data_IF_109892735162
#
_entry.id   IF_109892735162
#
_cell.length_a   1.000
_cell.length_b   1.000
_cell.length_c   1.000
_cell.angle_alpha   90.00
_cell.angle_beta   90.00
_cell.angle_gamma   90.00
#
_symmetry.space_group_name_H-M   'P 1'
#
loop_
_entity.id
_entity.type
_entity.pdbx_description
1 polymer ?
#
# COMPACT_ATOMS: atom_id res chain seq x y z
N UNK A 1 28.10 10.65 -7.04
CA UNK A 1 26.95 11.05 -6.68
C UNK A 1 26.59 11.38 -5.37
N UNK A 2 25.61 12.07 -4.70
CA UNK A 2 25.18 12.96 -3.61
C UNK A 2 24.63 11.57 -2.65
N UNK A 3 24.90 11.03 -1.84
CA UNK A 3 23.74 9.81 -1.36
C UNK A 3 22.74 10.42 -0.76
N UNK A 4 21.71 9.53 -0.51
CA UNK A 4 20.27 10.11 -0.51
C UNK A 4 20.05 9.96 1.09
N UNK A 5 19.12 11.07 1.27
CA UNK A 5 18.32 10.88 2.96
C UNK A 5 16.98 10.73 3.10
N UNK A 6 16.91 9.78 3.43
CA UNK A 6 15.81 8.94 3.59
C UNK A 6 14.84 8.96 5.08
N UNK A 7 14.24 9.78 5.65
CA UNK A 7 13.18 9.38 6.52
C UNK A 7 11.79 8.88 6.33
N UNK A 8 11.79 7.84 7.02
CA UNK A 8 10.97 7.02 7.47
C UNK A 8 9.98 6.98 8.52
N UNK A 9 8.65 7.73 7.84
CA UNK A 9 7.93 7.55 9.45
C UNK A 9 6.51 6.65 9.37
N UNK A 10 6.57 6.39 10.65
CA UNK A 10 5.97 4.84 11.14
C UNK A 10 6.79 3.59 10.56
N UNK A 11 7.86 4.06 11.05
CA UNK A 11 9.10 3.05 10.73
C UNK A 11 8.68 1.69 11.57
N UNK A 12 7.92 1.83 12.62
CA UNK A 12 7.27 0.75 13.70
C UNK A 12 6.57 -0.29 12.90
N UNK A 13 6.07 0.29 11.82
CA UNK A 13 5.06 -0.64 10.94
C UNK A 13 5.53 -2.17 10.57
N UNK A 14 4.65 -3.47 10.93
CA UNK A 14 5.04 -4.63 11.01
C UNK A 14 4.54 -4.69 9.73
N UNK A 15 3.88 -4.30 8.90
CA UNK A 15 3.37 -4.74 7.92
C UNK A 15 4.10 -3.97 6.39
N UNK A 16 4.44 -2.65 6.68
CA UNK A 16 5.23 -2.14 5.47
C UNK A 16 6.99 -1.85 5.69
N UNK A 17 7.30 -2.05 7.34
CA UNK A 17 8.85 -1.46 7.63
C UNK A 17 9.68 -2.83 7.18
N UNK A 18 9.30 -4.26 7.40
CA UNK A 18 10.19 -5.16 7.01
C UNK A 18 10.69 -5.00 5.29
N UNK A 19 9.74 -5.21 4.41
CA UNK A 19 9.62 -5.23 2.94
C UNK A 19 10.58 -4.03 2.71
N UNK A 20 10.31 -2.61 3.04
CA UNK A 20 10.90 -2.00 2.71
C UNK A 20 12.62 -1.65 3.39
N UNK A 21 12.51 -2.15 4.58
CA UNK A 21 14.17 -2.44 5.26
C UNK A 21 14.79 -3.19 3.89
N UNK A 22 13.96 -4.58 3.69
CA UNK A 22 14.67 -5.44 2.46
C UNK A 22 15.70 -4.74 1.41
N UNK A 23 14.46 -3.96 0.78
CA UNK A 23 14.62 -3.25 -0.46
C UNK A 23 15.65 -2.43 0.30
N UNK A 24 16.06 -1.36 1.15
CA UNK A 24 17.12 -0.42 1.66
C UNK A 24 18.13 -0.83 1.75
N UNK A 25 18.32 -2.32 2.64
CA UNK A 25 19.64 -2.82 2.49
C UNK A 25 20.10 -3.75 1.65
N UNK A 26 19.25 -4.02 0.56
CA UNK A 26 19.63 -4.78 -0.66
C UNK A 26 20.16 -4.24 -1.86
N UNK A 27 19.63 -2.83 -1.81
CA UNK A 27 20.08 -2.35 -2.92
C UNK A 27 21.54 -1.70 -2.63
N UNK A 28 22.15 -2.33 -4.13
CA UNK A 28 23.43 -1.54 -3.98
C UNK A 28 23.78 -0.05 -4.08
N UNK A 29 23.01 0.69 -4.50
CA UNK A 29 22.36 2.12 -5.14
C UNK A 29 22.10 2.90 -3.94
N UNK A 30 22.35 2.09 -3.04
CA UNK A 30 22.03 3.35 -1.81
C UNK A 30 22.58 2.87 -0.68
N UNK A 31 24.20 2.28 -1.10
CA UNK A 31 25.46 2.01 -0.55
C UNK A 31 25.68 3.89 0.11
N UNK A 32 26.45 4.20 2.00
CA UNK A 32 26.32 4.80 2.48
C UNK A 32 25.06 6.30 2.30
N UNK A 33 23.88 5.61 2.06
CA UNK A 33 22.64 6.17 2.46
C UNK A 33 22.36 6.58 3.50
N UNK A 34 22.04 8.01 4.32
CA UNK A 34 21.27 8.33 5.75
C UNK A 34 19.92 7.81 5.63
N UNK A 35 19.60 6.95 6.86
CA UNK A 35 18.28 6.72 6.82
C UNK A 35 17.92 6.91 8.68
N UNK A 36 16.93 8.03 8.79
CA UNK A 36 16.03 8.13 9.56
C UNK A 36 15.02 7.85 9.58
N UNK A 37 15.28 6.59 10.82
CA UNK A 37 13.25 6.37 11.47
C UNK A 37 12.72 7.20 12.46
N UNK A 38 10.97 7.15 12.20
CA UNK A 38 10.53 8.16 12.73
C UNK A 38 9.40 7.24 13.43
N UNK A 39 9.34 7.38 15.11
CA UNK A 39 7.70 6.69 14.91
C UNK A 39 7.56 7.44 16.74
N UNK A 40 6.24 7.44 17.11
CA UNK A 40 6.16 8.15 18.18
C UNK A 40 6.15 7.13 19.25
N UNK A 41 5.91 5.65 18.90
CA UNK A 41 6.00 4.65 19.83
C UNK A 41 7.50 4.26 20.08
N UNK A 42 8.58 4.80 21.22
CA UNK A 42 9.80 4.40 21.23
C UNK A 42 10.02 3.19 21.36
N UNK A 43 9.10 2.11 22.06
CA UNK A 43 9.92 0.64 21.98
C UNK A 43 9.26 0.10 20.66
N UNK A 44 8.45 0.17 19.81
CA UNK A 44 8.71 -0.52 18.18
C UNK A 44 9.50 0.71 18.11
N UNK A 45 9.97 1.91 17.73
CA UNK A 45 11.21 2.41 16.98
C UNK A 45 12.75 1.65 17.64
N UNK A 46 12.68 1.34 18.55
CA UNK A 46 13.90 0.40 19.15
C UNK A 46 14.02 -0.67 18.34
N UNK A 47 12.97 -1.16 18.56
CA UNK A 47 12.91 -2.57 17.93
C UNK A 47 13.31 -2.60 16.22
N UNK A 48 12.75 -1.74 15.72
CA UNK A 48 12.98 -1.37 14.08
C UNK A 48 14.33 -0.92 14.15
N UNK A 49 14.75 0.26 15.00
CA UNK A 49 16.48 0.30 14.82
C UNK A 49 17.14 -0.83 15.10
N UNK A 50 16.85 -1.86 15.92
CA UNK A 50 18.10 -2.58 16.56
C UNK A 50 18.24 -3.47 14.83
N UNK A 51 17.11 -3.84 14.43
CA UNK A 51 16.73 -4.70 13.26
C UNK A 51 17.39 -4.01 12.06
N UNK A 52 17.13 -2.83 11.68
CA UNK A 52 17.94 -2.00 10.85
C UNK A 52 19.35 -2.23 11.32
N UNK A 53 20.05 -1.87 12.17
CA UNK A 53 21.32 -2.35 12.53
C UNK A 53 21.84 -3.92 11.91
N UNK A 54 20.97 -4.84 13.05
CA UNK A 54 21.73 -5.83 12.33
C UNK A 54 21.78 -6.08 11.01
N UNK A 55 20.52 -5.34 10.09
CA UNK A 55 20.88 -5.70 8.31
C UNK A 55 21.28 -4.65 7.69
N UNK A 56 21.92 -4.24 8.22
CA UNK A 56 23.34 -3.16 7.80
C UNK A 56 24.80 -3.75 8.58
N UNK A 57 24.75 -4.18 8.97
CA UNK A 57 26.59 -5.05 9.75
C UNK A 57 25.80 -6.13 8.80
N UNK A 58 24.93 -6.95 7.94
CA UNK A 58 24.92 -7.87 7.31
C UNK A 58 25.50 -7.82 5.97
N UNK A 59 24.59 -7.00 5.38
CA UNK A 59 24.25 -6.21 4.15
C UNK A 59 25.86 -5.77 3.59
N UNK A 60 26.42 -4.89 4.55
CA UNK A 60 27.65 -4.12 4.61
C UNK A 60 27.47 -2.82 3.51
N UNK A 61 26.24 -2.69 3.30
CA UNK A 61 25.74 -1.36 2.87
C UNK A 61 26.68 -0.14 3.47
N UNK A 62 26.47 -0.01 4.20
CA UNK A 62 27.07 0.92 5.21
C UNK A 62 26.51 2.10 5.40
N UNK A 63 25.21 2.06 5.62
CA UNK A 63 24.00 2.83 5.61
C UNK A 63 24.34 3.78 7.37
N UNK A 64 24.34 4.97 7.10
CA UNK A 64 23.96 5.95 8.51
C UNK A 64 22.78 5.53 9.49
N UNK A 65 22.42 5.25 10.02
CA UNK A 65 21.28 5.38 10.56
C UNK A 65 20.72 5.62 12.40
N UNK A 66 19.72 6.88 11.82
CA UNK A 66 19.41 7.60 12.91
C UNK A 66 18.27 7.27 12.91
N UNK A 67 16.85 7.36 14.48
CA UNK A 67 16.07 7.86 14.98
C UNK A 67 15.67 8.60 15.65
N UNK A 68 14.15 9.43 15.72
CA UNK A 68 13.98 10.08 16.45
C UNK A 68 12.20 9.59 17.17
N UNK A 69 11.75 10.15 17.80
CA UNK A 69 10.53 9.99 17.82
C UNK A 69 9.64 11.83 17.49
N UNK A 70 10.38 12.84 16.79
CA UNK A 70 10.35 13.73 17.10
C UNK A 70 11.08 14.39 15.22
N UNK A 71 9.65 13.76 14.17
CA UNK A 71 9.76 14.15 12.72
C UNK A 71 11.09 15.24 12.50
N UNK A 72 10.77 16.37 12.61
CA UNK A 72 10.85 17.64 12.50
C UNK A 72 12.82 17.75 12.86
N UNK A 73 13.45 16.67 13.84
CA UNK A 73 14.62 16.87 14.11
C UNK A 73 15.41 16.56 12.81
N UNK A 74 15.06 15.14 12.05
CA UNK A 74 15.51 14.54 10.90
C UNK A 74 15.05 14.88 9.15
N UNK A 75 13.78 15.63 9.43
CA UNK A 75 13.23 16.40 7.78
C UNK A 75 14.52 17.24 7.35
N UNK A 76 15.10 17.57 7.94
CA UNK A 76 15.80 18.73 7.38
C UNK A 76 16.58 17.95 6.31
N UNK A 77 16.54 18.48 4.66
CA UNK A 77 17.36 18.08 3.81
C UNK A 77 16.98 16.59 3.09
N UNK A 78 15.92 16.27 3.70
CA UNK A 78 15.72 14.40 3.35
C UNK A 78 15.38 14.64 1.67
N UNK A 79 15.82 13.58 1.07
CA UNK A 79 15.50 13.78 -0.23
C UNK A 79 14.11 12.75 -0.70
N UNK A 80 13.84 11.92 0.32
CA UNK A 80 12.31 11.02 0.46
C UNK A 80 12.23 11.08 1.68
N UNK A 81 10.70 11.05 1.70
CA UNK A 81 10.14 10.23 2.87
C UNK A 81 9.14 9.58 2.39
N UNK A 82 9.18 8.19 3.31
CA UNK A 82 8.92 7.29 3.05
C UNK A 82 7.47 7.75 4.53
N UNK A 83 6.37 7.15 4.29
CA UNK A 83 5.28 7.35 5.22
C UNK A 83 4.44 5.53 5.11
N UNK A 84 4.26 5.13 6.25
CA UNK A 84 3.54 4.22 6.50
C UNK A 84 2.72 4.16 7.81
N UNK A 85 2.17 5.50 8.55
CA UNK A 85 1.85 5.31 9.65
C UNK A 85 0.61 5.10 9.69
N UNK A 86 0.46 4.38 10.74
CA UNK A 86 -1.48 4.01 11.25
C UNK A 86 -1.74 4.41 12.76
N UNK A 87 -2.74 5.22 13.01
CA UNK A 87 -3.26 5.83 14.31
C UNK A 87 -4.17 4.69 14.97
N UNK A 88 -3.38 3.66 15.97
CA UNK A 88 -4.15 2.69 17.13
C UNK A 88 -4.84 1.80 15.94
N UNK A 89 -4.21 1.27 14.85
CA UNK A 89 -4.61 0.75 13.51
C UNK A 89 -6.12 0.03 13.72
N UNK A 90 -5.59 -1.37 14.64
CA UNK A 90 -6.63 -2.49 14.70
C UNK A 90 -8.00 -2.08 15.17
N UNK A 91 -7.29 -1.32 16.60
CA UNK A 91 -8.70 -1.01 17.17
C UNK A 91 -9.77 0.18 17.03
N UNK A 92 -8.92 1.38 16.43
CA UNK A 92 -10.18 2.05 15.27
C UNK A 92 -10.49 1.48 14.21
N UNK A 93 -9.69 0.63 13.25
CA UNK A 93 -10.55 -0.40 11.96
C UNK A 93 -11.86 -1.17 12.86
N UNK A 94 -11.26 -1.69 13.71
CA UNK A 94 -12.61 -2.38 14.47
C UNK A 94 -13.77 -1.95 14.88
N UNK A 95 -13.73 -0.25 15.20
CA UNK A 95 -14.76 0.59 14.88
C UNK A 95 -15.13 1.11 13.51
N UNK A 96 -13.66 1.20 12.87
CA UNK A 96 -14.82 1.65 11.38
C UNK A 96 -15.40 0.63 11.01
N UNK A 97 -15.06 -0.54 10.73
CA UNK A 97 -16.44 -1.45 10.51
C UNK A 97 -17.54 -1.57 11.17
N UNK A 98 -17.52 -2.02 12.59
CA UNK A 98 -18.46 -2.03 13.60
C UNK A 98 -19.92 -1.31 13.49
N UNK A 99 -19.10 -0.12 13.23
CA UNK A 99 -20.36 1.40 13.82
C UNK A 99 -21.07 1.23 12.88
N UNK A 100 -20.70 1.29 11.30
CA UNK A 100 -21.47 1.51 9.99
C UNK A 100 -22.19 0.54 10.02
N UNK A 101 -22.08 -0.73 10.69
CA UNK A 101 -22.35 -2.05 10.48
C UNK A 101 -23.82 -1.83 11.30
N UNK A 102 -23.86 -0.93 12.66
CA UNK A 102 -24.37 -1.46 13.80
C UNK A 102 -25.71 -0.47 13.27
N UNK A 103 -26.14 1.06 12.24
CA UNK A 103 -26.85 1.42 11.35
C UNK A 103 -26.96 0.79 10.40
N UNK A 104 -27.08 -0.25 10.12
CA UNK A 104 -27.78 -1.47 8.73
C UNK A 104 -26.69 -0.76 7.84
N UNK A 105 -25.38 -0.62 7.55
CA UNK A 105 -24.12 -0.54 6.22
C UNK A 105 -23.59 -1.53 6.31
N UNK A 106 -24.36 -2.51 5.23
CA UNK A 106 -23.47 -3.62 4.35
C UNK A 106 -21.90 -3.41 3.48
N UNK A 107 -21.27 -3.96 4.15
CA UNK A 107 -19.51 -3.57 3.48
C UNK A 107 -18.78 -4.87 3.99
N UNK A 108 -17.65 -4.48 2.80
CA UNK A 108 -16.80 -5.41 3.37
C UNK A 108 -15.84 -6.02 4.28
N UNK A 109 -14.64 -4.37 4.28
CA UNK A 109 -14.01 -3.87 5.26
C UNK A 109 -13.69 -2.83 5.90
N UNK A 110 -14.31 -1.58 5.36
CA UNK A 110 -14.25 -0.35 5.83
C UNK A 110 -13.31 0.51 6.02
N UNK A 111 -11.97 -0.03 5.28
CA UNK A 111 -10.97 0.53 5.49
C UNK A 111 -10.86 1.77 3.92
N UNK A 112 -11.04 1.20 2.84
CA UNK A 112 -10.77 2.41 1.94
C UNK A 112 -12.17 2.76 1.27
N UNK A 113 -12.97 2.19 1.62
CA UNK A 113 -14.37 2.69 0.63
C UNK A 113 -15.52 2.68 1.91
N UNK A 114 -16.19 3.17 1.83
CA UNK A 114 -17.53 3.27 2.24
C UNK A 114 -17.54 4.33 3.77
N UNK A 115 -18.25 4.00 4.31
CA UNK A 115 -18.45 5.13 5.52
C UNK A 115 -17.02 4.90 7.00
N UNK A 116 -16.33 3.65 6.73
CA UNK A 116 -15.50 3.05 7.80
C UNK A 116 -14.27 4.34 7.31
N UNK A 117 -14.14 4.39 5.60
CA UNK A 117 -12.81 4.66 5.42
C UNK A 117 -13.26 6.15 5.36
N UNK A 118 -14.45 6.91 5.41
CA UNK A 118 -14.69 8.50 5.40
C UNK A 118 -13.71 8.66 7.04
N UNK A 119 -14.12 7.86 8.03
CA UNK A 119 -13.94 7.87 9.39
C UNK A 119 -12.30 7.81 9.71
N UNK A 120 -11.62 6.76 8.22
CA UNK A 120 -10.09 7.02 8.71
C UNK A 120 -9.43 7.65 8.27
N UNK A 121 -10.04 8.63 6.78
CA UNK A 121 -9.46 9.86 6.17
C UNK A 121 -9.52 11.09 7.11
N UNK A 122 -10.71 10.90 8.10
CA UNK A 122 -10.90 12.25 8.65
C UNK A 122 -9.89 11.95 9.81
N UNK A 123 -9.56 10.77 10.85
CA UNK A 123 -8.19 10.78 11.22
C UNK A 123 -6.69 11.05 10.77
N UNK A 124 -6.97 10.63 9.68
CA UNK A 124 -5.46 10.46 9.37
C UNK A 124 -5.01 11.47 8.46
N UNK A 125 -5.97 12.30 7.44
CA UNK A 125 -6.06 13.17 6.59
C UNK A 125 -4.94 14.48 7.79
N UNK A 126 -5.06 14.65 8.69
CA UNK A 126 -4.48 15.90 9.47
C UNK A 126 -3.26 15.93 9.73
N UNK A 127 -2.95 14.42 9.89
CA UNK A 127 -1.64 14.42 10.23
C UNK A 127 -0.85 14.18 8.87
N UNK A 128 -1.15 13.90 7.63
CA UNK A 128 -0.72 13.55 6.69
C UNK A 128 0.08 15.62 6.08
N UNK A 129 -1.39 16.22 6.69
CA UNK A 129 -1.25 17.55 6.28
C UNK A 129 0.00 18.45 7.31
N UNK A 130 0.06 17.93 8.27
CA UNK A 130 1.08 18.40 9.13
C UNK A 130 2.22 17.82 8.87
N UNK A 131 1.95 16.80 8.36
CA UNK A 131 3.80 16.24 7.38
C UNK A 131 4.06 17.27 6.31
N UNK A 132 3.38 17.38 5.78
CA UNK A 132 2.97 18.20 4.77
C UNK A 132 4.22 19.61 4.73
N UNK A 133 3.37 20.44 5.53
CA UNK A 133 3.81 21.33 5.82
C UNK A 133 5.15 21.43 6.76
N UNK A 134 5.35 20.68 7.66
CA UNK A 134 7.00 20.22 7.73
C UNK A 134 7.80 20.30 6.80
N UNK A 135 7.81 19.29 5.74
CA UNK A 135 7.99 19.08 4.69
C UNK A 135 8.43 20.21 3.56
N UNK A 136 7.27 21.03 3.38
CA UNK A 136 7.56 22.38 2.40
C UNK A 136 8.32 23.53 3.77
N UNK A 137 8.30 23.26 4.55
CA UNK A 137 9.22 24.21 5.20
C UNK A 137 11.07 23.39 5.01
N UNK A 138 11.13 22.17 5.62
CA UNK A 138 12.13 21.44 5.97
C UNK A 138 12.91 20.76 4.63
N UNK A 139 12.51 20.39 3.90
CA UNK A 139 12.66 19.51 2.46
C UNK A 139 11.63 19.54 1.27
N UNK A 140 12.00 20.55 0.90
CA UNK A 140 10.67 21.30 0.21
C UNK A 140 10.59 20.35 -1.05
N UNK A 141 11.73 19.93 -1.94
CA UNK A 141 12.47 19.03 -2.99
C UNK A 141 12.18 17.57 -2.52
N UNK A 142 11.87 17.02 -1.38
CA UNK A 142 12.06 15.51 -1.00
C UNK A 142 10.69 14.89 -1.99
N UNK A 143 10.97 13.50 -2.28
CA UNK A 143 9.53 13.00 -2.92
C UNK A 143 8.60 12.21 -1.19
N UNK A 144 7.40 12.99 -1.35
CA UNK A 144 6.35 11.76 -0.21
C UNK A 144 6.35 10.23 -1.20
N UNK A 145 6.45 9.57 -0.22
CA UNK A 145 6.07 8.23 -0.52
C UNK A 145 5.02 7.52 0.58
N UNK A 146 4.12 7.25 -0.03
CA UNK A 146 3.39 6.93 0.72
C UNK A 146 2.72 5.29 0.56
N UNK A 147 2.80 5.05 1.57
CA UNK A 147 2.35 3.45 1.88
C UNK A 147 0.99 3.37 2.71
N UNK A 148 0.76 4.60 3.54
CA UNK A 148 -0.57 4.37 4.49
C UNK A 148 -2.20 4.58 3.94
N UNK A 149 -3.12 3.86 4.27
CA UNK A 149 -4.67 3.84 3.98
C UNK A 149 -5.23 5.06 4.39
N UNK A 150 -6.13 5.71 3.97
CA UNK A 150 -6.71 5.21 2.47
C UNK A 150 -6.05 6.08 1.42
N UNK A 151 -5.01 5.19 0.60
CA UNK A 151 -4.05 5.96 -0.07
C UNK A 151 -4.49 6.87 -0.82
N UNK A 152 -5.49 6.23 -1.80
CA UNK A 152 -6.54 7.39 -2.99
C UNK A 152 -6.76 8.99 -2.20
N UNK A 153 -7.53 8.84 -0.79
CA UNK A 153 -7.75 9.80 -0.07
C UNK A 153 -6.64 10.95 0.17
N UNK A 154 -5.70 9.85 0.89
CA UNK A 154 -4.56 10.66 1.25
C UNK A 154 -3.23 11.43 0.18
N UNK A 155 -3.07 10.50 -1.16
CA UNK A 155 -2.69 11.29 -2.46
C UNK A 155 -3.51 12.47 -2.55
N UNK A 156 -5.17 12.10 -2.91
CA UNK A 156 -5.55 13.39 -3.56
C UNK A 156 -5.48 14.64 -2.58
N UNK A 157 -5.54 14.38 -1.12
CA UNK A 157 -5.30 15.47 -0.06
C UNK A 157 -4.49 16.17 -0.11
N UNK A 158 -2.73 15.32 -0.48
CA UNK A 158 -1.76 16.05 -0.71
C UNK A 158 -1.37 16.88 -2.19
N UNK A 159 -2.04 16.13 -3.00
CA UNK A 159 -2.29 17.04 -4.27
C UNK A 159 -3.30 18.01 -4.52
N UNK A 160 -4.11 18.18 -3.67
CA UNK A 160 -4.92 19.38 -3.63
C UNK A 160 -4.24 20.57 -2.50
N UNK A 161 -3.61 20.16 -1.58
CA UNK A 161 -3.47 20.94 -0.73
C UNK A 161 -1.89 21.35 0.08
N UNK A 162 -1.03 20.59 -1.19
CA UNK A 162 0.52 20.84 -0.71
C UNK A 162 1.07 20.88 -2.41
N UNK A 163 2.40 21.34 -2.34
CA UNK A 163 2.89 21.74 -2.94
C UNK A 163 4.48 20.26 -3.34
N UNK A 164 4.67 19.13 -2.30
CA UNK A 164 4.97 18.28 -1.76
C UNK A 164 4.92 17.40 -3.38
N UNK A 165 6.15 17.08 -3.87
CA UNK A 165 5.80 15.61 -4.68
C UNK A 165 5.42 14.37 -4.07
N UNK A 166 4.22 13.53 -4.86
CA UNK A 166 3.94 12.84 -3.81
C UNK A 166 3.46 11.46 -4.31
N UNK A 167 3.86 10.55 -4.28
CA UNK A 167 3.39 9.07 -4.79
C UNK A 167 2.97 8.34 -3.98
N UNK A 168 1.87 7.49 -4.33
CA UNK A 168 0.97 6.59 -3.39
C UNK A 168 1.42 5.00 -4.13
N UNK A 169 1.82 4.19 -3.01
CA UNK A 169 2.22 2.92 -3.31
C UNK A 169 1.27 1.38 -2.88
N UNK A 170 0.87 0.92 -3.76
CA UNK A 170 0.24 -0.31 -3.54
C UNK A 170 0.62 -1.82 -3.98
N UNK A 171 0.32 -2.88 -3.50
CA UNK A 171 0.93 -3.62 -3.79
C UNK A 171 -0.55 -4.47 -4.91
N UNK A 172 -1.42 -4.21 -4.62
CA UNK A 172 -2.64 -4.80 -5.17
C UNK A 172 -3.03 -4.85 -6.67
N UNK A 173 -1.82 -4.59 -7.59
CA UNK A 173 -1.69 -5.05 -9.06
C UNK A 173 -0.72 -6.09 -8.78
N UNK A 174 -0.01 -6.79 -7.98
CA UNK A 174 0.49 -8.19 -8.34
C UNK A 174 -0.33 -8.94 -7.64
N UNK A 175 -1.41 -8.74 -6.78
CA UNK A 175 -2.44 -9.93 -6.48
C UNK A 175 -3.30 -10.02 -7.67
N UNK A 176 -3.63 -9.31 -8.28
CA UNK A 176 -4.53 -9.78 -9.78
C UNK A 176 -3.26 -10.41 -10.40
N UNK A 177 -2.10 -9.74 -10.81
CA UNK A 177 -1.09 -10.58 -11.44
C UNK A 177 -0.96 -12.24 -10.83
N UNK A 178 -0.96 -12.12 -9.65
CA UNK A 178 -1.08 -13.85 -8.92
C UNK A 178 -2.55 -14.65 -9.70
N UNK A 179 -3.15 -13.89 -9.13
CA UNK A 179 -4.69 -14.25 -9.31
C UNK A 179 -5.18 -14.92 -10.89
N UNK A 180 -4.69 -13.76 -12.03
CA UNK A 180 -4.70 -13.90 -13.19
C UNK A 180 -3.77 -15.09 -13.65
N UNK A 181 -2.24 -15.57 -13.11
CA UNK A 181 -1.52 -16.29 -13.35
C UNK A 181 -1.26 -17.38 -12.99
N UNK A 182 -2.44 -17.79 -11.79
CA UNK A 182 -3.49 -18.93 -11.22
C UNK A 182 -4.08 -19.58 -12.43
N UNK A 183 -4.81 -18.63 -12.48
CA UNK A 183 -5.89 -18.87 -13.22
C UNK A 183 -5.02 -19.67 -14.88
N UNK A 184 -4.42 -18.84 -15.46
CA UNK A 184 -3.83 -19.08 -16.44
C UNK A 184 -2.57 -20.45 -16.62
N UNK A 185 -2.29 -21.18 -15.20
CA UNK A 185 -1.69 -22.28 -14.57
C UNK A 185 0.10 -21.81 -15.06
N UNK A 186 0.74 -20.46 -15.05
CA UNK A 186 1.61 -19.61 -15.56
C UNK A 186 2.45 -19.28 -13.96
N UNK A 187 3.39 -19.23 -14.64
CA UNK A 187 4.35 -18.52 -13.16
C UNK A 187 3.79 -17.11 -12.89
N UNK A 188 4.15 -16.61 -11.78
CA UNK A 188 3.56 -15.11 -11.64
C UNK A 188 4.44 -13.99 -12.61
N UNK A 189 5.77 -14.55 -12.62
CA UNK A 189 6.95 -13.87 -13.04
C UNK A 189 6.98 -14.00 -14.51
N UNK A 190 6.15 -14.52 -15.14
CA UNK A 190 6.11 -14.95 -16.58
C UNK A 190 4.56 -14.25 -17.35
N UNK A 191 4.29 -13.58 -16.23
CA UNK A 191 2.92 -12.73 -16.67
C UNK A 191 3.07 -11.30 -16.37
N UNK A 192 3.19 -10.55 -17.44
CA UNK A 192 3.22 -9.35 -17.54
C UNK A 192 1.69 -9.06 -17.36
N UNK A 193 1.21 -7.65 -16.32
CA UNK A 193 0.04 -6.70 -16.94
C UNK A 193 0.14 -5.13 -16.49
N UNK A 194 -0.85 -4.79 -17.16
CA UNK A 194 -1.01 -3.49 -17.40
C UNK A 194 -2.27 -3.22 -16.75
N UNK A 195 -2.67 -1.98 -15.66
CA UNK A 195 -4.04 -1.68 -15.51
C UNK A 195 -3.68 -0.40 -14.62
N UNK A 196 -5.15 0.01 -15.14
CA UNK A 196 -5.83 1.43 -14.93
C UNK A 196 -6.47 1.71 -14.00
N UNK A 197 -6.90 2.65 -13.18
CA UNK A 197 -8.04 2.69 -12.32
C UNK A 197 -7.64 3.71 -10.93
N UNK A 198 -8.04 3.86 -9.72
CA UNK A 198 -7.69 3.96 -8.49
C UNK A 198 -7.12 2.84 -7.94
N UNK A 199 -6.25 3.20 -6.38
CA UNK A 199 -6.08 2.39 -5.53
C UNK A 199 -6.95 1.31 -5.06
N UNK A 200 -6.95 0.23 -5.21
CA UNK A 200 -7.76 -0.94 -4.90
C UNK A 200 -9.20 -1.43 -5.85
N UNK A 201 -9.20 -0.16 -6.92
CA UNK A 201 -10.11 -0.62 -7.73
C UNK A 201 -9.71 -0.36 -8.86
N UNK A 202 -9.06 -0.84 -9.60
CA UNK A 202 -8.45 -0.91 -11.08
C UNK A 202 -8.52 -1.95 -11.88
N UNK A 203 -8.66 -2.03 -13.15
CA UNK A 203 -8.75 -2.76 -14.43
C UNK A 203 -7.73 -2.97 -15.01
N UNK A 204 -6.92 -4.50 -15.28
CA UNK A 204 -6.09 -5.18 -16.10
C UNK A 204 -6.62 -4.77 -17.29
N UNK A 205 -5.70 -3.45 -18.60
CA UNK A 205 -6.09 -2.95 -19.41
C UNK A 205 -4.91 -4.03 -20.19
N UNK A 206 -4.27 -5.06 -20.03
CA UNK A 206 -3.53 -5.73 -20.46
C UNK A 206 -2.70 -6.72 -20.00
N UNK A 207 -2.92 -8.11 -20.48
CA UNK A 207 -2.13 -9.09 -19.46
C UNK A 207 -1.38 -10.07 -21.03
N UNK A 208 -0.28 -9.84 -20.62
CA UNK A 208 0.88 -10.25 -21.86
C UNK A 208 1.66 -11.36 -21.03
N UNK A 209 2.22 -12.14 -21.95
CA UNK A 209 3.22 -13.27 -21.66
C UNK A 209 4.54 -12.81 -21.76
N UNK A 210 5.21 -12.35 -20.45
CA UNK A 210 6.46 -11.39 -20.75
C UNK A 210 7.34 -11.65 -21.44
N UNK A 211 7.67 -12.77 -22.09
CA UNK A 211 8.74 -13.20 -22.68
C UNK A 211 8.31 -13.21 -24.83
N UNK A 212 7.43 -13.64 -24.75
CA UNK A 212 7.03 -13.49 -26.08
C UNK A 212 6.31 -11.94 -26.57
N UNK A 213 5.81 -11.30 -25.82
CA UNK A 213 4.36 -10.29 -25.83
C UNK A 213 3.10 -10.48 -26.01
N UNK A 214 2.72 -12.17 -26.09
CA UNK A 214 1.39 -12.16 -26.70
C UNK A 214 0.36 -12.08 -25.73
N UNK A 215 -0.75 -11.75 -26.25
CA UNK A 215 -1.51 -11.15 -25.38
C UNK A 215 -2.77 -12.55 -24.69
N UNK A 216 -2.81 -12.76 -23.44
CA UNK A 216 -2.99 -13.73 -22.66
C UNK A 216 -4.58 -13.53 -22.34
N UNK A 217 -5.24 -12.21 -22.39
CA UNK A 217 -6.56 -12.17 -22.38
C UNK A 217 -7.44 -13.31 -23.26
N UNK A 218 -7.71 -13.94 -24.28
CA UNK A 218 -8.07 -15.07 -25.05
C UNK A 218 -8.10 -16.02 -24.46
N UNK A 219 -6.79 -16.75 -23.96
CA UNK A 219 -6.46 -18.10 -23.24
C UNK A 219 -7.08 -17.76 -21.74
N UNK A 220 -7.04 -16.51 -21.27
CA UNK A 220 -7.28 -16.33 -19.82
C UNK A 220 -8.97 -16.66 -19.96
N UNK A 221 -9.73 -16.15 -20.74
CA UNK A 221 -11.27 -16.32 -20.41
C UNK A 221 -11.41 -17.76 -20.49
N UNK A 222 -10.78 -18.71 -21.44
CA UNK A 222 -11.39 -19.75 -21.73
C UNK A 222 -10.68 -20.82 -20.25
N UNK A 223 -9.59 -20.35 -19.78
CA UNK A 223 -9.22 -20.95 -18.22
C UNK A 223 -10.05 -20.61 -17.27
N UNK A 224 -10.84 -19.22 -17.14
CA UNK A 224 -11.05 -18.75 -16.37
C UNK A 224 -12.99 -19.39 -16.27
N UNK A 225 -13.11 -19.64 -17.52
CA UNK A 225 -14.40 -20.39 -17.22
C UNK A 225 -14.68 -21.67 -16.85
N UNK A 226 -13.32 -22.38 -16.94
CA UNK A 226 -13.23 -23.83 -16.57
C UNK A 226 -12.68 -24.09 -15.04
N UNK A 227 -12.08 -22.61 -14.36
CA UNK A 227 -11.49 -22.81 -13.30
C UNK A 227 -12.47 -22.60 -12.01
N UNK A 228 -11.95 -23.32 -11.16
CA UNK A 228 -12.47 -23.54 -9.31
C UNK A 228 -13.74 -22.10 -9.34
N UNK A 229 -15.33 -22.47 -9.47
CA UNK A 229 -15.94 -21.00 -8.93
C UNK A 229 -15.83 -20.47 -8.05
N UNK A 230 -15.55 -21.21 -6.49
CA UNK A 230 -15.32 -20.40 -5.50
C UNK A 230 -13.79 -19.30 -5.28
N UNK A 231 -12.97 -19.49 -6.40
CA UNK A 231 -11.38 -18.95 -6.40
C UNK A 231 -12.81 -17.32 -7.15
N UNK A 232 -12.22 -16.39 -5.85
CA UNK A 232 -12.72 -15.00 -6.43
C UNK A 232 -13.80 -14.82 -7.01
N UNK A 233 -15.10 -15.55 -6.48
CA UNK A 233 -15.62 -14.91 -7.13
C UNK A 233 -16.56 -13.98 -7.35
N UNK A 234 -16.56 -12.55 -6.76
CA UNK A 234 -16.82 -11.63 -7.06
C UNK A 234 -16.35 -11.10 -7.90
N UNK A 235 -14.28 -10.73 -7.84
CA UNK A 235 -13.79 -10.38 -8.72
C UNK A 235 -14.13 -11.28 -10.36
N UNK A 236 -14.40 -12.08 -10.63
CA UNK A 236 -14.88 -13.12 -11.88
C UNK A 236 -16.22 -12.38 -12.51
N UNK A 237 -16.90 -12.76 -11.75
CA UNK A 237 -18.32 -11.66 -11.88
C UNK A 237 -18.33 -10.60 -12.30
N UNK A 238 -17.56 -10.02 -11.91
CA UNK A 238 -17.13 -8.18 -12.44
C UNK A 238 -16.49 -8.31 -13.93
N UNK A 239 -15.55 -9.48 -13.86
CA UNK A 239 -15.00 -9.62 -15.27
C UNK A 239 -15.63 -10.20 -16.06
N UNK A 240 -16.67 -11.18 -15.84
CA UNK A 240 -17.52 -11.29 -16.85
C UNK A 240 -18.74 -10.28 -17.46
N UNK A 241 -18.88 -8.99 -16.53
CA UNK A 241 -19.72 -8.05 -16.93
C UNK A 241 -18.95 -7.23 -18.03
N UNK A 242 -17.85 -6.58 -16.93
CA UNK A 242 -17.18 -5.26 -17.77
C UNK A 242 -16.18 -6.06 -18.74
N UNK A 243 -15.48 -7.44 -19.34
CA UNK A 243 -14.75 -7.86 -19.56
C UNK A 243 -13.77 -7.52 -19.79
N UNK A 244 -12.88 -7.32 -18.74
CA UNK A 244 -11.59 -6.81 -17.72
C UNK A 244 -11.31 -7.56 -16.60
N UNK A 245 -10.51 -7.50 -16.15
CA UNK A 245 -10.06 -8.52 -14.63
C UNK A 245 -9.82 -7.88 -14.22
N UNK A 246 -10.69 -7.31 -12.69
CA UNK A 246 -10.24 -6.11 -11.57
C UNK A 246 -9.33 -6.43 -10.99
N UNK A 247 -8.80 -5.35 -10.11
CA UNK A 247 -7.77 -5.59 -9.08
C UNK A 247 -7.33 -5.27 -7.86
N UNK A 248 -7.27 -5.94 -6.99
CA UNK A 248 -6.66 -6.63 -5.85
C UNK A 248 -7.65 -7.97 -5.77
N UNK A 249 -8.39 -7.95 -4.15
CA UNK A 249 -9.80 -9.11 -3.66
C UNK A 249 -10.67 -8.71 -3.82
N UNK A 250 -11.57 -9.73 -3.89
CA UNK A 250 -13.12 -9.39 -4.04
C UNK A 250 -13.13 -8.58 -2.39
N UNK A 251 -12.68 -8.61 -0.92
CA UNK A 251 -13.18 -7.58 0.03
C UNK A 251 -12.51 -6.27 -0.51
N UNK A 252 -11.70 -5.56 -0.87
CA UNK A 252 -11.00 -4.71 -1.31
C UNK A 252 -11.86 -4.00 -2.82
N UNK A 253 -12.35 -4.69 -3.71
CA UNK A 253 -12.98 -4.58 -5.08
C UNK A 253 -14.67 -3.87 -4.21
N UNK A 254 -15.20 -4.74 -3.16
CA UNK A 254 -16.12 -4.78 -3.11
C UNK A 254 -16.44 -3.16 -1.75
N UNK A 255 -15.63 -2.97 -1.49
CA UNK A 255 -15.38 -1.22 -0.68
C UNK A 255 -15.84 -0.32 -1.70
N UNK A 256 -15.84 -0.38 -2.73
CA UNK A 256 -16.10 0.78 -3.83
C UNK A 256 -17.92 0.30 -4.80
N UNK A 257 -18.25 -0.29 -4.51
CA UNK A 257 -19.74 -0.79 -4.99
C UNK A 257 -20.86 -0.51 -3.39
N UNK A 258 -21.89 -0.45 -4.22
CA UNK A 258 -23.44 -0.42 -2.92
C UNK A 258 -23.38 -1.35 -2.79
N UNK A 259 -23.27 -2.48 -3.98
CA UNK A 259 -23.38 -3.81 -3.42
C UNK A 259 -22.60 -4.75 -3.38
N UNK A 260 -21.68 -4.17 -3.16
CA UNK A 260 -19.96 -4.61 -2.67
C UNK A 260 -19.86 -5.66 -1.08
N UNK A 261 -20.57 -5.12 -0.86
CA UNK A 261 -20.92 -6.51 0.51
C UNK A 261 -21.40 -7.90 0.16
N UNK A 262 -21.67 -8.25 -1.68
CA UNK A 262 -21.55 -9.77 -1.88
C UNK A 262 -19.86 -10.04 -2.05
N UNK A 263 -19.10 -9.36 -1.70
CA UNK A 263 -18.01 -9.78 -1.61
C UNK A 263 -17.57 -10.84 -0.35
N UNK A 264 -18.71 -10.45 0.94
CA UNK A 264 -18.19 -10.93 2.11
C UNK A 264 -18.26 -9.76 3.12
N UNK A 265 -19.15 -9.89 4.18
CA UNK A 265 -19.01 -9.44 5.56
C UNK A 265 -18.62 -9.34 6.76
N UNK A 266 -17.52 -10.14 6.64
CA UNK A 266 -16.43 -10.59 7.41
C UNK A 266 -15.90 -9.89 7.79
N UNK A 267 -15.38 -8.99 7.54
CA UNK A 267 -14.64 -7.78 7.83
C UNK A 267 -12.70 -8.62 8.25
N UNK A 268 -11.83 -7.73 8.57
CA UNK A 268 -10.77 -8.00 8.06
C UNK A 268 -10.77 -9.03 10.17
N UNK A 269 -10.06 -10.13 9.49
CA UNK A 269 -9.33 -11.30 10.48
C UNK A 269 -8.53 -10.16 11.79
N UNK A 270 -8.58 -9.93 12.74
CA UNK A 270 -7.47 -9.33 13.85
C UNK A 270 -6.73 -10.82 14.07
N UNK A 271 -7.19 -11.93 14.28
CA UNK A 271 -6.83 -13.27 15.15
C UNK A 271 -5.59 -13.48 13.78
N UNK A 272 -5.61 -13.35 12.65
CA UNK A 272 -4.89 -14.12 11.94
C UNK A 272 -3.57 -14.20 11.81
#
# INVERSE_FOLDING_TARGET
MRTPKIVFIGAGSMSFGVPTFRDIFTNEKLAGATLCLVDIDAENLERMYALAKKMNEVSGRGLKLEKTTQRRDVLAGADFVINSLAIERCDLWKQDFRVPQKYGVRHTMGENGGPGALFFTMRTLPVILDIMRDMEELCPEAWFLNFSNPETRIVLGVNLYSKIKCIGLCHGIFMARWDMAKILGRPAESVEVFGAGMNHFQWIQAVRDKATGEDLYPEFRKKEAEFDPEFRPYSRRLFRFFGLYPTCSDDHLGEYQAYGYEAGEEGYNFEA
#
